data_IF_006293431314
#
_entry.id   IF_006293431314
#
_cell.length_a   1.000
_cell.length_b   1.000
_cell.length_c   1.000
_cell.angle_alpha   90.00
_cell.angle_beta   90.00
_cell.angle_gamma   90.00
#
_symmetry.space_group_name_H-M   'P 1'
#
loop_
_entity.id
_entity.type
_entity.pdbx_description
1 polymer ?
#
# COMPACT_ATOMS: atom_id res chain seq x y z
N UNK A 1 12.46 -17.32 0.65
CA UNK A 1 11.07 -16.41 0.83
C UNK A 1 11.02 -14.85 0.80
N UNK A 2 11.49 -14.10 2.06
CA UNK A 2 11.70 -13.26 2.12
C UNK A 2 12.11 -12.20 1.33
N UNK A 3 12.98 -12.30 0.22
CA UNK A 3 13.18 -12.10 -1.16
C UNK A 3 12.28 -11.72 -1.90
N UNK A 4 11.07 -12.77 -1.99
CA UNK A 4 10.46 -12.70 -3.06
C UNK A 4 8.94 -12.33 -2.33
N UNK A 5 8.90 -11.68 -1.31
CA UNK A 5 7.84 -11.25 -0.62
C UNK A 5 8.45 -9.26 -0.98
N UNK A 6 9.47 -9.23 -0.79
CA UNK A 6 10.21 -7.78 -1.00
C UNK A 6 10.17 -7.82 -2.58
N UNK A 7 10.61 -8.89 -3.53
CA UNK A 7 10.32 -8.18 -4.93
C UNK A 7 8.15 -8.24 -5.04
N UNK A 8 7.45 -8.74 -5.00
CA UNK A 8 6.79 -8.79 -4.89
C UNK A 8 5.72 -7.28 -4.54
N UNK A 9 6.47 -7.07 -3.54
CA UNK A 9 5.69 -5.79 -2.66
C UNK A 9 6.57 -5.00 -3.88
N UNK A 10 7.31 -4.55 -3.97
CA UNK A 10 8.13 -3.95 -4.69
C UNK A 10 7.49 -3.61 -6.06
N UNK A 11 7.32 -4.49 -6.79
CA UNK A 11 7.33 -4.13 -8.31
C UNK A 11 5.21 -4.15 -7.96
N UNK A 12 4.90 -4.42 -7.29
CA UNK A 12 3.11 -3.75 -6.50
C UNK A 12 3.13 -2.62 -6.39
N UNK A 13 4.03 -1.87 -6.18
CA UNK A 13 3.99 -0.16 -5.83
C UNK A 13 4.55 0.55 -7.15
N UNK A 14 5.65 -0.27 -8.27
CA UNK A 14 6.25 0.78 -9.32
C UNK A 14 5.04 0.45 -9.93
N UNK A 15 4.13 -0.68 -10.32
CA UNK A 15 3.12 -0.80 -11.20
C UNK A 15 2.07 0.29 -11.42
N UNK A 16 1.66 -0.01 -9.78
CA UNK A 16 0.75 0.70 -9.22
C UNK A 16 1.07 2.83 -9.41
N UNK A 17 2.31 3.24 -9.28
CA UNK A 17 2.64 4.44 -9.55
C UNK A 17 2.84 4.86 -11.03
N UNK A 18 3.31 3.68 -11.95
CA UNK A 18 3.48 3.73 -13.21
C UNK A 18 2.10 3.89 -14.21
N UNK A 19 1.23 3.31 -13.45
CA UNK A 19 -0.06 3.17 -14.29
C UNK A 19 -1.21 4.23 -13.61
N UNK A 20 -0.36 4.98 -12.85
CA UNK A 20 -1.50 6.17 -12.27
C UNK A 20 -0.75 7.03 -12.98
N UNK A 21 0.63 6.99 -13.30
CA UNK A 21 1.46 8.29 -13.85
C UNK A 21 0.72 8.24 -15.77
N UNK A 22 0.46 7.09 -16.28
CA UNK A 22 0.18 6.68 -17.42
C UNK A 22 -1.39 7.15 -17.81
N UNK A 23 -2.24 6.15 -16.71
CA UNK A 23 -3.77 6.72 -17.29
C UNK A 23 -4.20 7.41 -16.04
N UNK A 24 -3.73 8.53 -15.31
CA UNK A 24 -4.26 8.73 -14.45
C UNK A 24 -5.41 8.61 -12.92
N UNK A 25 -6.03 9.04 -12.87
CA UNK A 25 -6.96 9.14 -11.43
C UNK A 25 -7.49 7.64 -11.59
N UNK A 26 -8.20 7.87 -12.89
CA UNK A 26 -9.46 6.47 -13.16
C UNK A 26 -8.90 5.25 -12.99
N UNK A 27 -7.74 4.73 -12.90
CA UNK A 27 -7.18 3.52 -12.91
C UNK A 27 -6.98 3.26 -10.86
N UNK A 28 -7.39 4.02 -10.07
CA UNK A 28 -6.71 4.12 -8.98
C UNK A 28 -7.54 3.11 -8.21
N UNK A 29 -8.87 3.06 -8.14
CA UNK A 29 -9.62 2.07 -7.38
C UNK A 29 -9.24 0.75 -8.00
N UNK A 30 -8.78 0.37 -9.82
CA UNK A 30 -8.32 -0.82 -9.53
C UNK A 30 -7.06 -1.17 -8.85
N UNK A 31 -6.10 -0.59 -9.17
CA UNK A 31 -4.98 -0.46 -8.63
C UNK A 31 -5.20 -0.65 -7.16
N UNK A 32 -5.96 -0.09 -6.44
CA UNK A 32 -6.48 0.05 -4.66
C UNK A 32 -6.60 -1.27 -4.48
N UNK A 33 -7.44 -1.77 -5.34
CA UNK A 33 -8.27 -3.34 -5.07
C UNK A 33 -6.94 -4.50 -5.21
N UNK A 34 -6.19 -4.59 -6.12
CA UNK A 34 -4.97 -5.61 -7.02
C UNK A 34 -4.00 -5.48 -5.99
N UNK A 35 -3.22 -3.89 -6.16
CA UNK A 35 -1.92 -3.82 -6.47
C UNK A 35 -1.75 -3.45 -4.72
N UNK A 36 -2.35 -2.20 -4.18
CA UNK A 36 -2.19 -1.91 -3.04
C UNK A 36 -3.11 -2.99 -1.84
N UNK A 37 -4.18 -3.34 -2.14
CA UNK A 37 -4.20 -4.31 -1.20
C UNK A 37 -3.70 -5.41 -1.17
N UNK A 38 -3.08 -6.04 -1.86
CA UNK A 38 -1.85 -6.85 -2.15
C UNK A 38 -0.56 -6.24 -0.89
N UNK A 39 0.00 -5.01 -1.17
CA UNK A 39 0.80 -4.06 -0.58
C UNK A 39 0.52 -4.41 0.54
N UNK A 40 -0.83 -3.95 1.10
CA UNK A 40 -1.31 -3.53 2.56
C UNK A 40 -0.81 -5.20 3.46
N UNK A 41 -1.18 -6.24 2.65
CA UNK A 41 -0.91 -7.78 3.06
C UNK A 41 0.05 -7.88 3.49
N UNK A 42 1.45 -8.16 2.10
CA UNK A 42 3.08 -7.51 2.47
C UNK A 42 3.43 -6.84 3.22
N UNK A 43 2.87 -6.17 3.11
CA UNK A 43 3.66 -5.44 4.59
C UNK A 43 3.22 -5.83 5.97
N UNK A 44 1.84 -6.23 6.21
CA UNK A 44 2.05 -6.93 7.57
C UNK A 44 2.73 -7.95 7.62
N UNK A 45 2.80 -9.00 6.59
CA UNK A 45 3.97 -9.95 6.51
C UNK A 45 5.13 -9.85 6.85
N UNK A 46 5.65 -8.77 6.02
CA UNK A 46 6.77 -7.98 6.04
C UNK A 46 7.03 -7.76 7.51
N UNK A 47 6.03 -6.82 8.19
CA UNK A 47 6.28 -6.48 9.62
C UNK A 47 6.96 -7.08 10.51
N UNK A 48 6.52 -8.15 10.69
CA UNK A 48 6.79 -9.05 11.59
C UNK A 48 8.28 -9.79 11.43
N UNK A 49 8.67 -9.78 10.11
CA UNK A 49 10.14 -10.24 9.36
C UNK A 49 10.94 -9.51 9.34
N UNK A 50 10.99 -8.17 8.99
CA UNK A 50 11.88 -7.71 8.86
C UNK A 50 12.00 -6.36 9.84
N UNK A 51 13.19 -5.64 9.61
CA UNK A 51 13.11 -4.43 10.20
C UNK A 51 12.67 -3.49 10.17
N UNK A 52 12.25 -2.12 10.98
CA UNK A 52 11.40 -1.22 10.73
C UNK A 52 12.18 -0.07 9.44
N UNK A 53 13.39 -0.08 9.93
CA UNK A 53 14.37 0.94 8.78
C UNK A 53 14.00 0.24 7.05
N UNK A 54 14.25 -1.06 7.37
CA UNK A 54 14.56 -2.09 6.10
C UNK A 54 12.95 -1.44 5.11
N UNK A 55 11.76 -1.60 5.82
CA UNK A 55 11.06 -1.46 5.34
C UNK A 55 10.51 0.10 4.97
N UNK A 56 11.39 1.33 5.42
CA UNK A 56 11.74 2.27 4.66
C UNK A 56 12.71 2.63 4.05
N UNK A 57 13.77 1.62 3.84
CA UNK A 57 14.63 1.76 2.89
C UNK A 57 13.97 1.18 1.30
N UNK A 58 12.78 -0.18 1.50
CA UNK A 58 12.38 -0.62 0.60
C UNK A 58 11.01 0.99 0.08
N UNK A 59 10.36 1.41 0.72
CA UNK A 59 9.66 2.34 0.14
C UNK A 59 10.64 3.32 -0.38
N UNK A 60 11.65 3.73 -0.01
CA UNK A 60 12.36 4.54 -0.59
C UNK A 60 13.01 4.29 -2.24
N UNK A 61 13.40 3.08 -1.42
CA UNK A 61 14.06 2.48 -3.16
C UNK A 61 13.13 2.19 -3.91
N UNK A 62 12.02 2.02 -4.02
CA UNK A 62 11.06 1.47 -5.11
C UNK A 62 10.15 2.95 -5.74
N UNK A 63 10.45 4.23 -4.40
CA UNK A 63 10.03 5.54 -5.45
C UNK A 63 11.14 5.81 -5.91
N UNK A 64 12.56 5.65 -5.85
CA UNK A 64 13.48 6.38 -6.35
C UNK A 64 13.29 5.41 -7.73
N UNK A 65 13.11 4.24 -8.08
CA UNK A 65 12.77 2.86 -8.93
C UNK A 65 12.43 3.46 -10.07
N UNK A 66 11.33 4.40 -9.22
CA UNK A 66 9.39 4.59 -9.99
C UNK A 66 10.06 5.42 -10.86
N UNK A 67 10.45 6.83 -10.03
CA UNK A 67 11.41 7.79 -10.38
C UNK A 67 12.15 7.40 -11.89
N UNK A 68 13.35 6.56 -12.05
CA UNK A 68 13.85 6.09 -13.05
C UNK A 68 13.65 5.67 -13.65
N UNK A 69 12.69 4.50 -13.81
CA UNK A 69 11.89 4.35 -14.76
C UNK A 69 10.63 5.39 -15.65
N UNK A 70 10.26 6.08 -14.66
CA UNK A 70 9.48 7.32 -15.92
C UNK A 70 9.36 8.61 -14.71
N UNK A 71 10.26 9.22 -14.81
CA UNK A 71 10.74 10.86 -14.36
C UNK A 71 9.08 11.44 -14.42
N UNK A 72 8.56 11.13 -15.24
CA UNK A 72 6.79 11.87 -15.13
C UNK A 72 6.02 11.41 -13.89
N UNK A 73 6.08 10.38 -13.78
CA UNK A 73 5.87 9.71 -12.34
C UNK A 73 6.33 10.53 -11.02
N UNK A 74 7.29 11.22 -11.12
CA UNK A 74 8.10 11.92 -10.31
C UNK A 74 6.98 12.32 -9.24
N UNK A 75 6.07 13.33 -9.38
CA UNK A 75 5.14 13.48 -8.30
C UNK A 75 4.06 12.44 -7.60
N UNK A 76 4.17 11.25 -9.27
CA UNK A 76 2.99 10.23 -8.02
C UNK A 76 3.79 9.48 -6.88
N UNK A 77 5.39 9.49 -7.53
CA UNK A 77 5.74 8.29 -6.53
C UNK A 77 6.25 9.16 -5.07
N UNK A 78 6.50 10.35 -5.08
CA UNK A 78 6.49 11.02 -4.03
C UNK A 78 5.43 11.33 -3.43
N UNK A 79 4.49 11.13 -3.77
CA UNK A 79 2.87 11.52 -2.88
C UNK A 79 2.38 10.08 -2.69
N UNK A 80 3.09 8.90 -3.54
CA UNK A 80 2.73 7.97 -3.01
C UNK A 80 3.66 7.33 -2.28
N UNK A 81 5.02 7.60 -1.96
CA UNK A 81 6.20 7.79 -0.69
C UNK A 81 5.52 8.02 0.59
N UNK A 82 4.91 9.65 0.31
CA UNK A 82 4.45 9.62 1.89
C UNK A 82 3.32 9.27 2.40
N UNK A 83 2.10 9.04 1.40
CA UNK A 83 0.83 7.94 1.95
C UNK A 83 1.33 6.88 2.37
N UNK A 84 2.30 6.38 1.89
CA UNK A 84 2.59 5.13 2.27
C UNK A 84 3.44 5.02 3.78
N UNK A 85 4.30 5.78 3.77
CA UNK A 85 4.95 6.22 4.90
C UNK A 85 3.81 6.82 6.18
N UNK A 86 3.03 7.26 5.79
CA UNK A 86 1.85 8.00 6.78
C UNK A 86 0.97 6.60 7.05
N UNK A 87 0.67 5.89 5.99
CA UNK A 87 -0.42 4.61 6.53
C UNK A 87 0.78 3.71 6.79
N UNK A 88 1.76 3.26 7.15
CA UNK A 88 2.43 2.08 7.14
C UNK A 88 2.52 2.51 8.95
N UNK A 89 2.66 3.93 9.33
CA UNK A 89 2.95 4.24 10.78
C UNK A 89 1.86 3.88 11.59
N UNK A 90 0.36 4.47 10.89
CA UNK A 90 -0.66 3.82 11.46
C UNK A 90 -0.97 2.30 11.63
N UNK A 91 -0.80 1.91 10.61
CA UNK A 91 -0.97 0.55 10.44
C UNK A 91 -0.27 -0.25 11.50
N UNK A 92 1.05 -0.05 11.61
CA UNK A 92 1.79 -0.83 12.53
C UNK A 92 1.55 -0.23 14.29
N UNK A 93 0.86 1.06 14.36
CA UNK A 93 0.42 1.36 15.30
C UNK A 93 -0.84 0.55 15.84
N UNK A 94 -1.51 0.09 15.02
CA UNK A 94 -3.13 -0.21 14.60
C UNK A 94 -2.65 -1.66 15.60
N UNK A 95 -1.97 -2.61 14.30
CA UNK A 95 -1.73 -3.61 14.46
C UNK A 95 -0.99 -4.43 15.28
N UNK A 96 0.19 -3.23 16.29
CA UNK A 96 0.51 -3.69 17.50
C UNK A 96 -0.30 -3.39 18.60
N UNK A 97 -1.28 -2.77 18.49
CA UNK A 97 -2.45 -2.43 19.46
C UNK A 97 -3.47 -3.36 19.56
N UNK A 98 -3.76 -4.35 18.49
CA UNK A 98 -4.73 -5.23 18.31
C UNK A 98 -4.78 -6.61 19.04
N UNK A 99 -5.45 -6.84 19.68
CA UNK A 99 -5.33 -8.58 20.05
C UNK A 99 -6.21 -9.53 19.27
N UNK A 100 -5.44 -10.77 19.25
CA UNK A 100 -6.25 -11.55 18.77
C UNK A 100 -5.50 -11.89 17.42
N UNK A 101 -6.00 -12.83 16.59
CA UNK A 101 -5.86 -13.61 15.78
C UNK A 101 -4.98 -12.88 14.29
N UNK A 102 -4.00 -13.24 13.89
CA UNK A 102 -3.10 -12.82 12.92
C UNK A 102 -4.01 -11.85 11.82
N UNK A 103 -4.96 -12.52 11.53
CA UNK A 103 -6.21 -11.95 10.26
C UNK A 103 -7.21 -10.94 10.68
N UNK A 104 -7.37 -11.09 12.20
CA UNK A 104 -7.89 -9.42 12.84
C UNK A 104 -7.19 -8.79 13.10
N UNK A 105 -6.12 -8.96 13.57
CA UNK A 105 -5.10 -8.05 13.33
C UNK A 105 -4.28 -6.87 11.89
N UNK A 106 -4.50 -7.88 11.01
CA UNK A 106 -4.12 -7.63 9.58
C UNK A 106 -5.24 -6.47 8.94
N UNK A 107 -6.01 -7.01 9.09
CA UNK A 107 -7.99 -6.67 8.40
C UNK A 107 -8.09 -5.26 9.49
N UNK A 108 -7.72 -5.52 10.06
CA UNK A 108 -7.95 -4.01 11.58
C UNK A 108 -6.84 -2.93 10.71
N UNK A 109 -5.28 -3.38 10.94
CA UNK A 109 -4.51 -2.12 10.71
C UNK A 109 -5.00 -1.85 9.27
N UNK A 110 -5.61 -3.09 8.37
CA UNK A 110 -5.54 -2.47 6.76
C UNK A 110 -6.47 -1.29 6.58
N UNK A 111 -8.02 -1.15 7.45
CA UNK A 111 -8.84 -0.56 7.73
C UNK A 111 -8.23 0.64 7.52
N UNK A 112 -7.09 0.74 9.19
CA UNK A 112 -6.71 2.13 9.40
C UNK A 112 -5.61 2.89 8.39
N UNK A 113 -4.83 1.83 7.85
CA UNK A 113 -3.61 2.08 6.81
C UNK A 113 -4.25 2.76 5.57
N UNK A 114 -5.25 2.21 5.14
CA UNK A 114 -5.87 2.13 3.77
C UNK A 114 -6.80 3.28 4.28
N UNK A 115 -7.16 4.15 5.22
CA UNK A 115 -8.25 5.25 4.89
C UNK A 115 -6.97 6.75 5.18
N UNK A 116 -5.94 6.45 5.70
CA UNK A 116 -4.72 7.47 5.52
C UNK A 116 -3.96 7.58 4.18
N UNK A 117 -3.73 6.18 3.41
CA UNK A 117 -3.22 6.52 2.39
C UNK A 117 -4.13 6.47 1.45
N UNK A 118 -5.45 6.66 1.41
CA UNK A 118 -6.19 7.04 0.63
C UNK A 118 -7.49 8.55 0.70
N UNK A 119 -6.49 9.03 1.85
CA UNK A 119 -6.39 10.38 2.26
C UNK A 119 -5.55 11.60 1.68
N UNK A 120 -4.47 10.95 1.60
CA UNK A 120 -3.51 11.48 1.48
C UNK A 120 -2.34 11.38 -0.28
N UNK A 121 -2.51 10.00 -0.30
CA UNK A 121 -2.13 9.63 -1.97
C UNK A 121 -2.90 10.56 -3.03
N UNK A 122 -3.77 10.88 -3.34
CA UNK A 122 -4.55 11.34 -4.52
C UNK A 122 -4.83 13.13 -3.91
N UNK A 123 -4.62 13.35 -2.76
CA UNK A 123 -4.49 14.49 -2.37
C UNK A 123 -2.99 15.53 -2.80
N UNK A 124 -2.37 14.70 -3.03
CA UNK A 124 -0.86 14.82 -2.90
C UNK A 124 -0.75 14.63 -4.64
N UNK A 125 -1.09 13.48 -4.72
CA UNK A 125 -0.38 13.19 -6.25
C UNK A 125 -1.56 13.80 -7.76
N UNK A 126 -2.69 14.54 -7.44
CA UNK A 126 -3.49 15.52 -8.03
C UNK A 126 -3.70 16.80 -7.62
N UNK A 127 -3.19 17.55 -6.52
CA UNK A 127 -3.13 18.47 -5.77
C UNK A 127 -4.58 18.91 -5.23
N UNK A 128 -5.35 18.24 -5.35
CA UNK A 128 -6.87 18.60 -5.11
C UNK A 128 -7.24 16.90 -4.06
N UNK A 129 -8.02 17.29 -3.12
CA UNK A 129 -8.90 16.45 -2.31
C UNK A 129 -10.02 16.14 -3.60
N UNK A 130 -10.19 14.53 -3.65
CA UNK A 130 -11.38 14.42 -4.38
C UNK A 130 -12.07 12.80 -3.60
N UNK A 131 -13.66 13.36 -3.04
CA UNK A 131 -13.81 12.49 -2.16
C UNK A 131 -14.31 11.23 -2.90
N UNK A 132 -15.13 11.19 -4.01
CA UNK A 132 -15.34 10.11 -4.56
C UNK A 132 -13.82 9.11 -5.08
N UNK A 133 -12.68 9.67 -4.89
CA UNK A 133 -11.73 8.95 -5.39
C UNK A 133 -11.40 8.15 -3.90
N UNK A 134 -11.09 9.27 -3.44
CA UNK A 134 -10.88 8.75 -1.48
C UNK A 134 -11.88 7.62 -1.41
N UNK A 135 -12.93 7.72 -1.44
CA UNK A 135 -13.84 6.71 -0.98
C UNK A 135 -13.77 5.50 -1.51
N UNK A 136 -13.80 5.39 -3.06
CA UNK A 136 -13.24 4.26 -4.24
C UNK A 136 -12.39 3.94 -3.86
N UNK A 137 -11.19 4.06 -3.19
CA UNK A 137 -9.93 3.71 -3.24
C UNK A 137 -10.14 3.26 -1.91
N UNK A 138 -10.48 3.68 -1.16
CA UNK A 138 -10.95 3.73 0.45
C UNK A 138 -11.44 2.07 0.59
N UNK A 139 -12.82 2.21 0.14
CA UNK A 139 -13.09 0.20 -0.41
C UNK A 139 -12.52 -0.72 -0.73
N UNK A 140 -11.77 -0.48 -1.97
CA UNK A 140 -11.32 -0.63 -2.96
C UNK A 140 -9.80 -1.55 -2.49
N UNK A 141 -9.11 -0.86 -1.14
CA UNK A 141 -8.03 -1.32 -1.19
C UNK A 141 -8.72 -2.39 0.76
N UNK A 142 -10.03 -2.16 1.44
CA UNK A 142 -10.39 -3.06 1.92
C UNK A 142 -10.83 -4.36 1.46
N UNK A 143 -11.95 -4.17 1.02
CA UNK A 143 -11.92 -5.60 -0.34
C UNK A 143 -10.77 -6.70 -0.64
N UNK A 144 -9.74 -5.39 -1.44
CA UNK A 144 -8.14 -6.22 -1.73
C UNK A 144 -7.65 -6.78 -0.39
N UNK A 145 -7.26 -6.21 0.62
CA UNK A 145 -6.72 -6.52 1.38
C UNK A 145 -7.30 -7.65 2.68
N UNK A 146 -8.52 -7.73 2.27
CA UNK A 146 -9.47 -8.81 2.76
C UNK A 146 -9.04 -10.02 2.14
N UNK A 147 -9.38 -10.15 0.79
CA UNK A 147 -9.23 -11.03 -0.08
C UNK A 147 -7.58 -11.33 0.03
N UNK A 148 -6.44 -10.61 0.16
CA UNK A 148 -5.06 -11.32 0.00
C UNK A 148 -4.59 -11.65 1.14
N UNK A 149 -5.37 -11.01 2.54
CA UNK A 149 -4.96 -11.22 4.05
C UNK A 149 -5.27 -13.17 3.84
N UNK A 150 -6.51 -13.26 3.63
CA UNK A 150 -7.27 -14.94 3.39
C UNK A 150 -6.26 -15.25 2.67
N UNK A 151 -5.84 -15.31 1.23
CA UNK A 151 -5.39 -15.92 0.48
C UNK A 151 -4.23 -16.64 1.14
N UNK A 152 -3.49 -15.37 1.79
CA UNK A 152 -2.49 -15.79 2.37
C UNK A 152 -2.38 -16.09 3.76
N UNK A 153 -3.80 -16.44 4.43
CA UNK A 153 -3.93 -17.43 5.47
C UNK A 153 -4.02 -18.56 5.20
N UNK A 154 -4.70 -18.85 3.96
CA UNK A 154 -4.92 -20.17 3.53
C UNK A 154 -3.68 -20.86 2.94
N UNK A 155 -2.69 -20.28 2.67
CA UNK A 155 -1.54 -20.68 2.55
C UNK A 155 -0.73 -21.19 3.23
N UNK A 156 -1.00 -20.93 4.79
CA UNK A 156 -0.11 -20.57 6.37
C UNK A 156 -0.60 -22.52 6.64
N UNK A 157 -2.25 -23.07 6.08
CA UNK A 157 -2.22 -24.65 7.07
C UNK A 157 -2.00 -25.53 5.33
#
# INVERSE_FOLDING_TARGET
>A
MIAIAVLVYAAAMILANLSVATFGPSVTPVNAFVLIGLDLTMRDWLHVRIKPWQMAALIAITGLLTYALNPTAGKIAVASACAFSAAALVDWATFTRLRGSWMYRANGSNVAGAAVDSLIFPTLAFGALMPQIVLAQFLAKIAGGAIWTWIFNRSKT
#
